data_IF_468010874332
#
_entry.id   IF_468010874332
#
_cell.length_a   1.000
_cell.length_b   1.000
_cell.length_c   1.000
_cell.angle_alpha   90.00
_cell.angle_beta   90.00
_cell.angle_gamma   90.00
#
_symmetry.space_group_name_H-M   'P 1'
#
loop_
_entity.id
_entity.type
_entity.pdbx_description
1 polymer ?
#
# COMPACT_ATOMS: atom_id res chain seq x y z
N UNK A 1 6.14 -17.96 1.43
CA UNK A 1 4.40 -17.98 1.06
C UNK A 1 3.36 -17.95 1.76
N UNK A 2 2.77 -17.11 1.06
CA UNK A 2 1.40 -17.08 2.01
C UNK A 2 0.35 -17.74 1.63
N UNK A 3 0.07 -18.91 2.44
CA UNK A 3 -0.83 -20.34 2.17
C UNK A 3 -2.18 -20.00 1.66
N UNK A 4 -2.55 -18.97 2.66
CA UNK A 4 -4.07 -18.77 2.11
C UNK A 4 -4.40 -18.19 0.92
N UNK A 5 -3.19 -17.22 0.52
CA UNK A 5 -3.19 -17.04 -0.87
C UNK A 5 -3.02 -17.83 -1.89
N UNK A 6 -2.35 -18.91 -1.66
CA UNK A 6 -2.02 -19.84 -2.48
C UNK A 6 -3.56 -21.19 -2.67
N UNK A 7 -3.88 -21.26 -1.24
CA UNK A 7 -5.10 -21.94 -1.56
C UNK A 7 -6.41 -21.49 -2.01
N UNK A 8 -6.54 -19.62 -1.98
CA UNK A 8 -7.18 -18.97 -2.71
C UNK A 8 -7.03 -19.01 -4.63
N UNK A 9 -5.98 -19.03 -5.04
CA UNK A 9 -5.30 -19.40 -6.01
C UNK A 9 -5.40 -20.73 -7.11
N UNK A 10 -5.44 -21.80 -5.68
CA UNK A 10 -5.79 -23.26 -6.36
C UNK A 10 -7.27 -23.17 -6.65
N UNK A 11 -7.78 -22.50 -5.59
CA UNK A 11 -9.09 -23.46 -5.36
C UNK A 11 -9.93 -22.31 -6.93
N UNK A 12 -9.64 -21.15 -7.18
CA UNK A 12 -10.10 -20.09 -7.94
C UNK A 12 -9.63 -21.14 -9.24
N UNK A 13 -8.26 -21.43 -9.53
CA UNK A 13 -7.84 -22.29 -11.04
C UNK A 13 -8.85 -23.63 -11.07
N UNK A 14 -9.11 -24.34 -10.17
CA UNK A 14 -9.93 -25.38 -9.79
C UNK A 14 -11.98 -25.24 -10.49
N UNK A 15 -12.17 -24.21 -10.12
CA UNK A 15 -12.95 -23.69 -10.89
C UNK A 15 -13.11 -23.03 -12.26
N UNK A 16 -12.27 -22.98 -12.93
CA UNK A 16 -11.33 -22.48 -14.40
C UNK A 16 -11.81 -20.83 -14.88
N UNK A 17 -11.24 -20.37 -13.39
CA UNK A 17 -10.74 -18.75 -13.37
C UNK A 17 -9.60 -18.63 -13.66
N UNK A 18 -9.28 -17.81 -14.74
CA UNK A 18 -7.95 -17.31 -15.11
C UNK A 18 -7.60 -16.30 -13.80
N UNK A 19 -6.12 -16.54 -13.42
CA UNK A 19 -5.27 -16.41 -12.37
C UNK A 19 -4.29 -15.06 -12.60
N UNK A 20 -4.10 -14.09 -12.54
CA UNK A 20 -2.54 -13.30 -12.74
C UNK A 20 -2.11 -13.20 -10.95
N UNK A 21 -1.00 -13.34 -11.01
CA UNK A 21 0.04 -12.80 -9.54
C UNK A 21 0.90 -11.81 -10.00
N UNK A 22 0.81 -11.01 -8.70
CA UNK A 22 1.75 -9.80 -8.92
C UNK A 22 2.92 -10.36 -7.45
N UNK A 23 3.98 -10.79 -8.03
CA UNK A 23 4.79 -11.12 -6.84
C UNK A 23 6.65 -10.64 -7.37
N UNK A 24 7.00 -10.77 -5.98
CA UNK A 24 8.59 -10.29 -5.97
C UNK A 24 9.47 -11.29 -6.20
N UNK A 25 8.94 -12.61 -5.39
CA UNK A 25 9.86 -13.76 -5.86
C UNK A 25 10.06 -14.70 -6.88
N UNK A 26 10.81 -14.78 -7.34
CA UNK A 26 10.89 -15.28 -8.94
C UNK A 26 10.77 -16.79 -8.45
N UNK A 27 10.30 -17.96 -9.07
CA UNK A 27 10.55 -19.21 -8.23
C UNK A 27 9.49 -19.48 -7.24
N UNK A 28 8.78 -18.70 -6.87
CA UNK A 28 7.65 -18.76 -6.36
C UNK A 28 6.21 -19.65 -6.52
N UNK A 29 5.98 -20.55 -5.47
CA UNK A 29 5.05 -21.53 -5.98
C UNK A 29 3.35 -20.51 -6.53
N UNK A 30 3.04 -19.72 -5.87
CA UNK A 30 1.85 -18.95 -6.12
C UNK A 30 2.26 -18.31 -8.16
N UNK A 31 3.06 -18.02 -8.40
CA UNK A 31 3.83 -17.78 -9.54
C UNK A 31 3.26 -18.64 -10.92
N UNK A 32 4.35 -19.65 -9.99
CA UNK A 32 4.18 -21.16 -11.05
C UNK A 32 2.72 -21.65 -11.19
N UNK A 33 1.73 -21.56 -10.20
CA UNK A 33 0.32 -21.92 -10.49
C UNK A 33 -0.44 -21.24 -10.68
N UNK A 34 -0.25 -19.83 -11.27
CA UNK A 34 -1.19 -18.51 -12.04
C UNK A 34 -0.91 -19.07 -13.46
N UNK A 35 -2.00 -18.53 -13.94
CA UNK A 35 -1.69 -18.41 -15.55
C UNK A 35 -1.05 -17.44 -16.48
N UNK A 36 -0.83 -16.33 -15.35
CA UNK A 36 0.03 -14.85 -15.71
C UNK A 36 1.04 -14.55 -14.42
N UNK A 37 1.73 -13.76 -14.79
CA UNK A 37 2.68 -12.90 -13.24
C UNK A 37 3.06 -12.05 -14.25
N UNK A 38 3.05 -10.97 -12.90
CA UNK A 38 3.38 -9.74 -13.18
C UNK A 38 4.46 -9.47 -11.91
N UNK A 39 6.34 -9.26 -12.46
CA UNK A 39 6.97 -9.51 -11.61
C UNK A 39 7.38 -8.30 -10.53
N UNK A 40 7.16 -8.04 -9.43
CA UNK A 40 7.43 -6.27 -9.06
C UNK A 40 9.01 -5.88 -9.49
N UNK A 41 9.60 -6.66 -9.30
CA UNK A 41 11.27 -6.47 -8.96
C UNK A 41 11.90 -5.73 -7.84
N UNK A 42 11.36 -5.55 -6.72
CA UNK A 42 11.67 -4.75 -5.64
C UNK A 42 12.83 -5.22 -4.93
N UNK A 43 13.23 -6.51 -5.26
CA UNK A 43 14.73 -7.41 -4.68
C UNK A 43 14.47 -8.24 -3.42
N UNK A 44 14.82 -8.55 -2.71
CA UNK A 44 14.66 -9.30 -1.44
C UNK A 44 14.64 -8.32 -0.54
N UNK A 45 13.66 -8.45 0.72
CA UNK A 45 13.13 -7.75 1.37
C UNK A 45 13.44 -8.48 2.85
N UNK A 46 14.42 -7.86 3.90
CA UNK A 46 14.88 -8.92 5.15
C UNK A 46 13.99 -8.29 6.04
N UNK A 47 13.30 -6.93 6.14
CA UNK A 47 12.43 -6.13 7.16
C UNK A 47 11.17 -7.57 7.57
N UNK A 48 10.75 -6.89 8.76
CA UNK A 48 9.72 -7.95 8.70
C UNK A 48 8.60 -7.02 8.57
N UNK A 49 8.32 -5.72 8.72
CA UNK A 49 7.18 -4.88 8.04
C UNK A 49 7.37 -4.85 6.78
N UNK A 50 6.73 -4.89 5.66
CA UNK A 50 7.02 -4.43 3.86
C UNK A 50 7.19 -3.25 3.71
N UNK A 51 8.18 -2.60 2.99
CA UNK A 51 8.07 -1.00 2.66
C UNK A 51 8.03 -0.97 1.24
N UNK A 52 9.21 -1.46 0.53
CA UNK A 52 9.74 -1.46 -0.57
C UNK A 52 8.59 -2.43 -1.35
N UNK A 53 8.10 -2.88 -0.98
CA UNK A 53 7.32 -4.53 -2.03
C UNK A 53 6.01 -4.43 -2.11
N UNK A 54 5.34 -3.31 -0.79
CA UNK A 54 3.99 -2.49 -1.13
C UNK A 54 4.12 -1.52 -1.55
N UNK A 55 4.94 -0.53 -1.91
CA UNK A 55 5.08 0.15 -3.67
C UNK A 55 5.19 -0.30 -4.36
N UNK A 56 6.02 -1.22 -4.66
CA UNK A 56 5.82 -1.98 -6.04
C UNK A 56 4.89 -2.33 -6.64
N UNK A 57 4.12 -3.41 -5.30
CA UNK A 57 2.62 -3.90 -5.64
C UNK A 57 1.94 -3.08 -6.10
N UNK A 58 1.90 -1.57 -5.88
CA UNK A 58 1.07 -0.93 -5.89
C UNK A 58 1.30 0.07 -7.76
N UNK A 59 2.69 -0.11 -8.12
CA UNK A 59 3.10 0.44 -8.89
C UNK A 59 2.83 -0.63 -9.68
N UNK A 60 3.04 -1.81 -9.72
CA UNK A 60 2.47 -3.03 -10.91
C UNK A 60 0.95 -3.11 -11.06
N UNK A 61 0.31 -2.74 -10.09
CA UNK A 61 -1.30 -2.52 -10.20
C UNK A 61 -1.91 -1.75 -11.25
N UNK A 62 -0.88 -0.48 -11.16
CA UNK A 62 -0.88 0.98 -11.56
C UNK A 62 -1.04 0.69 -12.65
N UNK A 63 0.30 0.15 -13.79
CA UNK A 63 0.66 -0.30 -14.97
C UNK A 63 -0.34 -1.13 -15.54
N UNK A 64 -0.84 -2.30 -14.76
CA UNK A 64 -2.23 -3.05 -14.99
C UNK A 64 -3.28 -3.12 -15.53
N UNK A 65 -3.46 -1.80 -14.77
CA UNK A 65 -4.67 -0.97 -14.62
C UNK A 65 -4.45 -0.18 -15.98
N UNK A 66 -3.46 0.62 -16.02
CA UNK A 66 -3.39 1.08 -17.79
C UNK A 66 -3.32 0.15 -18.41
N UNK A 67 -2.90 -0.77 -18.90
CA UNK A 67 -2.62 -1.80 -19.98
C UNK A 67 -4.03 -2.29 -20.00
N UNK A 68 -4.95 -2.33 -18.89
CA UNK A 68 -6.50 -2.86 -19.00
C UNK A 68 -7.33 -1.77 -19.86
N UNK A 69 -6.97 -0.29 -19.35
CA UNK A 69 -7.48 0.70 -20.25
C UNK A 69 -7.68 1.24 -21.39
N UNK A 70 -5.89 0.76 -21.40
CA UNK A 70 -5.62 0.74 -23.08
C UNK A 70 -6.65 -0.46 -23.88
N UNK A 71 -6.42 -1.79 -22.90
CA UNK A 71 -6.88 -2.60 -23.97
C UNK A 71 -8.48 -2.56 -23.92
N UNK A 72 -9.13 -1.68 -23.36
CA UNK A 72 -10.67 -1.74 -23.25
C UNK A 72 -10.82 -0.60 -23.81
N UNK A 73 -10.19 0.22 -24.45
CA UNK A 73 -10.06 2.01 -25.35
C UNK A 73 -11.20 2.99 -23.95
N UNK A 74 -10.96 2.52 -22.76
CA UNK A 74 -11.27 3.24 -21.59
C UNK A 74 -10.80 4.75 -21.71
N UNK A 75 -9.51 4.87 -22.26
CA UNK A 75 -8.39 5.76 -21.82
C UNK A 75 -7.73 6.15 -23.32
N UNK A 76 -7.65 7.27 -24.01
CA UNK A 76 -6.45 7.34 -24.95
C UNK A 76 -5.54 7.85 -24.87
N UNK A 77 -4.42 7.08 -26.01
CA UNK A 77 -3.02 6.55 -25.90
C UNK A 77 -2.57 8.34 -25.33
N UNK A 78 -2.91 9.56 -25.30
CA UNK A 78 -2.68 10.46 -24.83
C UNK A 78 -2.86 10.08 -23.00
N UNK A 79 -4.05 10.06 -22.45
CA UNK A 79 -4.12 9.86 -20.96
C UNK A 79 -3.53 9.10 -20.79
N UNK A 80 -2.76 7.95 -21.17
CA UNK A 80 -1.97 6.54 -20.89
C UNK A 80 -0.77 7.40 -20.75
N UNK A 81 -0.04 7.78 -22.16
CA UNK A 81 0.95 8.50 -22.04
C UNK A 81 1.28 9.77 -21.16
N UNK A 82 0.53 10.37 -20.63
CA UNK A 82 0.49 11.24 -19.55
C UNK A 82 0.16 10.64 -17.87
N UNK A 83 -0.20 9.82 -17.76
CA UNK A 83 -0.29 9.07 -16.33
C UNK A 83 1.26 8.27 -16.26
N UNK A 84 1.78 7.52 -16.80
CA UNK A 84 2.81 6.98 -17.54
C UNK A 84 4.29 8.21 -17.31
N UNK A 85 4.18 9.52 -17.48
CA UNK A 85 5.09 10.44 -17.38
C UNK A 85 4.73 10.33 -16.00
N UNK A 86 3.96 11.16 -14.99
CA UNK A 86 3.85 11.25 -13.31
C UNK A 86 4.22 10.27 -12.79
N UNK A 87 4.00 8.37 -13.56
CA UNK A 87 4.38 7.38 -12.76
C UNK A 87 6.17 7.87 -12.95
N UNK A 88 6.68 7.98 -13.62
CA UNK A 88 7.78 7.94 -14.26
C UNK A 88 8.50 9.12 -12.65
N UNK A 89 8.14 10.33 -12.64
CA UNK A 89 8.47 10.89 -12.09
C UNK A 89 8.18 10.66 -10.64
N UNK A 90 7.86 9.25 -9.89
CA UNK A 90 7.47 9.30 -9.02
C UNK A 90 8.74 9.03 -7.68
N UNK A 91 9.54 8.24 -8.63
CA UNK A 91 11.02 7.86 -7.99
C UNK A 91 11.41 9.32 -6.87
N UNK A 92 11.56 10.75 -7.79
CA UNK A 92 11.95 11.55 -7.42
C UNK A 92 11.40 12.32 -6.32
N UNK A 93 9.73 12.20 -7.08
CA UNK A 93 8.87 12.41 -5.59
C UNK A 93 9.10 12.11 -4.03
N UNK A 94 9.35 10.89 -4.08
CA UNK A 94 10.01 9.54 -3.13
C UNK A 94 11.36 10.30 -2.58
N UNK A 95 12.34 10.07 -3.15
CA UNK A 95 13.37 10.67 -2.44
C UNK A 95 13.65 12.08 -1.97
N UNK A 96 12.94 13.22 -2.19
CA UNK A 96 12.35 14.45 -1.89
C UNK A 96 11.87 14.58 -1.03
N UNK A 97 10.85 12.98 -0.58
CA UNK A 97 10.12 12.99 0.89
C UNK A 97 11.40 12.48 1.98
N UNK A 98 11.73 11.45 1.70
CA UNK A 98 12.83 10.84 2.64
C UNK A 98 14.29 11.23 2.68
N UNK A 99 14.53 12.51 1.92
CA UNK A 99 15.71 13.77 2.16
C UNK A 99 15.38 14.78 2.82
N UNK A 100 14.00 15.21 2.72
CA UNK A 100 13.65 16.88 3.17
C UNK A 100 12.76 16.10 4.78
N UNK A 101 12.44 14.96 4.80
CA UNK A 101 11.26 15.31 6.40
C UNK A 101 12.25 14.04 7.41
N UNK A 102 13.13 13.72 6.77
CA UNK A 102 13.51 12.45 8.18
C UNK A 102 14.16 13.24 9.27
N UNK A 103 14.39 14.45 9.21
CA UNK A 103 14.70 15.25 10.94
C UNK A 103 12.91 15.91 11.59
N UNK A 104 12.18 15.79 10.51
CA UNK A 104 10.68 16.19 11.34
C UNK A 104 10.18 14.95 11.90
N UNK A 105 10.56 13.67 10.89
CA UNK A 105 9.51 12.74 11.23
C UNK A 105 10.05 11.91 12.49
N UNK A 106 11.81 12.45 12.74
CA UNK A 106 12.92 11.68 13.91
C UNK A 106 12.34 12.44 15.50
N UNK A 107 11.69 14.21 14.94
CA UNK A 107 11.24 14.75 15.55
C UNK A 107 9.96 14.48 16.28
N UNK A 108 9.43 14.20 15.43
CA UNK A 108 7.65 13.75 15.76
C UNK A 108 7.63 12.56 16.43
N UNK A 109 8.15 11.24 16.12
CA UNK A 109 8.45 9.92 16.26
C UNK A 109 9.05 10.31 18.25
N UNK A 110 10.15 10.84 18.21
CA UNK A 110 10.43 10.76 19.66
C UNK A 110 9.21 11.69 20.54
N UNK A 111 8.46 12.67 20.04
CA UNK A 111 7.15 13.20 20.76
C UNK A 111 6.47 12.65 20.96
N UNK A 112 6.18 11.18 20.07
CA UNK A 112 5.09 10.02 20.38
C UNK A 112 5.35 9.17 20.99
N UNK A 113 6.94 8.99 21.42
CA UNK A 113 7.17 8.10 22.59
C UNK A 113 6.38 7.33 23.81
N UNK A 114 5.83 8.21 24.36
CA UNK A 114 4.82 7.12 25.47
C UNK A 114 2.98 7.24 24.94
N UNK A 115 3.49 7.34 23.78
CA UNK A 115 1.80 7.19 23.41
C UNK A 115 1.32 5.57 23.12
N UNK A 116 0.15 5.83 23.32
CA UNK A 116 -0.33 3.93 23.74
C UNK A 116 -1.33 3.77 22.23
N UNK A 117 -1.88 4.87 21.98
CA UNK A 117 -3.06 4.77 20.48
C UNK A 117 -2.96 5.71 19.69
N UNK A 118 -2.64 5.18 17.85
CA UNK A 118 -2.68 6.60 17.71
C UNK A 118 -3.85 6.31 16.26
N UNK A 119 -4.71 7.15 16.09
CA UNK A 119 -5.58 6.90 14.66
C UNK A 119 -4.74 7.50 13.34
N UNK A 120 -5.30 7.00 12.41
CA UNK A 120 -4.55 6.94 10.93
C UNK A 120 -6.14 7.09 9.96
N UNK A 121 -6.50 8.59 9.71
CA UNK A 121 -7.17 8.60 8.71
C UNK A 121 -7.22 8.81 7.30
N UNK A 122 -7.96 8.61 6.55
CA UNK A 122 -8.06 8.93 4.85
C UNK A 122 -9.36 8.81 4.23
N UNK A 123 -9.38 9.45 3.34
CA UNK A 123 -10.50 9.33 1.88
C UNK A 123 -10.06 8.76 0.53
N UNK A 124 -11.17 8.07 -0.11
CA UNK A 124 -10.37 7.23 -1.46
C UNK A 124 -9.26 6.74 -1.09
N UNK A 125 -8.45 7.23 -1.91
CA UNK A 125 -7.19 6.77 -2.35
C UNK A 125 -6.21 6.64 -0.98
N UNK A 126 -6.29 8.05 0.09
CA UNK A 126 -5.60 7.49 0.90
C UNK A 126 -6.24 6.72 2.42
N UNK A 127 -7.22 6.34 1.87
CA UNK A 127 -7.84 5.29 2.91
C UNK A 127 -6.63 3.67 3.22
N UNK A 128 -6.45 3.33 2.19
CA UNK A 128 -5.50 2.05 2.01
C UNK A 128 -4.43 2.81 2.51
N UNK A 129 -3.87 4.01 2.21
CA UNK A 129 -2.42 4.60 2.94
C UNK A 129 -2.57 4.87 4.31
N UNK A 130 -3.63 5.16 5.20
CA UNK A 130 -3.99 5.26 6.07
C UNK A 130 -4.08 3.91 7.02
N UNK A 131 -4.43 2.96 6.44
CA UNK A 131 -4.40 1.52 6.50
C UNK A 131 -3.54 1.16 6.96
N UNK A 132 -2.35 1.41 6.14
CA UNK A 132 -0.85 0.56 5.45
C UNK A 132 0.09 1.28 6.83
N UNK A 133 -0.60 2.65 7.10
CA UNK A 133 0.64 3.17 7.98
C UNK A 133 -0.03 2.99 9.25
N UNK A 134 -1.02 2.60 9.63
CA UNK A 134 -1.43 2.13 10.80
C UNK A 134 -0.85 0.41 11.04
N UNK A 135 -0.77 -0.35 10.39
CA UNK A 135 -0.48 -1.67 10.42
C UNK A 135 1.04 -1.78 10.57
N UNK A 136 1.96 -0.56 9.55
CA UNK A 136 3.38 -0.43 10.00
C UNK A 136 4.04 -0.23 10.93
N UNK A 137 2.86 1.17 11.73
CA UNK A 137 3.68 1.68 13.05
C UNK A 137 3.15 0.63 14.51
N UNK A 138 1.89 -0.25 14.07
CA UNK A 138 1.52 -1.58 14.62
C UNK A 138 2.44 -2.46 14.80
N UNK A 139 3.56 -2.80 13.77
CA UNK A 139 4.04 -4.26 13.66
C UNK A 139 5.69 -3.29 14.16
N UNK A 140 5.88 -2.62 14.07
CA UNK A 140 7.58 -2.21 14.33
C UNK A 140 7.24 -1.56 16.10
N UNK A 141 6.34 -1.14 16.46
CA UNK A 141 6.36 0.14 17.87
C UNK A 141 5.39 -1.06 18.68
N UNK A 142 4.43 -1.58 18.46
CA UNK A 142 3.55 -2.07 19.17
C UNK A 142 2.64 -1.23 19.62
N UNK A 143 2.51 0.36 19.42
CA UNK A 143 1.42 1.32 19.69
C UNK A 143 -0.15 0.88 18.86
N UNK A 144 -0.99 0.89 19.81
CA UNK A 144 -2.18 0.59 19.28
C UNK A 144 -2.55 1.70 18.11
N UNK A 145 -2.19 1.42 16.83
CA UNK A 145 -2.59 1.80 15.37
C UNK A 145 -3.97 1.40 14.50
N UNK A 146 -4.82 2.45 14.27
CA UNK A 146 -6.23 1.78 13.55
C UNK A 146 -6.00 2.98 12.65
N UNK A 147 -6.41 2.60 11.71
CA UNK A 147 -6.63 3.29 10.00
C UNK A 147 -8.40 3.39 10.04
N UNK A 148 -9.02 4.62 9.52
CA UNK A 148 -9.97 4.81 9.17
C UNK A 148 -10.87 5.59 7.85
N UNK A 149 -11.95 4.55 7.62
CA UNK A 149 -12.40 5.96 6.54
C UNK A 149 -12.79 7.09 6.95
N UNK A 150 -12.13 8.79 6.81
CA UNK A 150 -12.32 9.61 7.33
C UNK A 150 -13.63 9.96 7.68
N UNK A 151 -14.36 9.63 6.58
CA UNK A 151 -16.01 9.61 6.95
C UNK A 151 -16.93 9.36 7.47
N UNK A 152 -16.61 7.85 8.18
CA UNK A 152 -16.60 6.98 9.35
C UNK A 152 -16.36 7.54 10.39
N UNK A 153 -15.81 8.54 10.73
CA UNK A 153 -15.48 8.98 12.09
C UNK A 153 -16.71 8.92 12.87
N UNK A 154 -17.40 10.02 12.63
CA UNK A 154 -18.66 10.09 14.22
C UNK A 154 -19.79 8.93 13.81
N UNK A 155 -19.13 7.90 13.30
CA UNK A 155 -20.05 6.15 13.17
C UNK A 155 -19.67 5.59 14.51
N UNK A 156 -18.41 6.02 15.48
CA UNK A 156 -17.72 5.81 16.08
C UNK A 156 -16.18 5.76 16.58
N UNK A 157 -15.60 5.95 16.06
CA UNK A 157 -13.91 6.38 15.96
C UNK A 157 -13.82 7.40 16.84
N UNK A 158 -14.56 8.54 16.47
CA UNK A 158 -14.48 9.95 17.35
C UNK A 158 -14.51 9.89 18.66
N UNK A 159 -15.01 8.60 19.35
CA UNK A 159 -15.20 8.30 20.73
C UNK A 159 -14.24 7.95 21.55
N UNK A 160 -13.10 7.26 20.21
CA UNK A 160 -11.68 6.94 20.40
C UNK A 160 -10.68 8.13 20.89
N UNK A 161 -11.19 9.59 20.84
CA UNK A 161 -10.63 10.61 20.54
C UNK A 161 -10.31 11.32 22.20
N UNK A 162 -9.37 11.11 22.68
CA UNK A 162 -8.78 11.63 23.95
C UNK A 162 -8.06 13.08 23.45
N UNK A 163 -7.79 14.33 24.57
CA UNK A 163 -6.41 14.88 24.66
C UNK A 163 -5.75 14.52 24.19
N UNK A 164 -4.80 15.26 23.70
CA UNK A 164 -3.14 14.68 23.32
C UNK A 164 -2.98 13.53 22.55
N UNK A 165 -4.23 13.04 22.07
CA UNK A 165 -3.98 11.21 20.98
C UNK A 165 -3.81 11.89 19.82
N UNK A 166 -2.23 11.48 19.26
CA UNK A 166 -2.39 11.37 17.61
C UNK A 166 -3.08 11.16 16.75
N UNK A 167 -3.63 12.10 15.85
CA UNK A 167 -4.27 11.78 15.04
C UNK A 167 -3.49 11.69 13.42
N UNK A 168 -3.00 11.12 12.57
CA UNK A 168 -2.78 10.99 11.33
C UNK A 168 -3.44 11.75 10.37
N UNK A 169 -3.27 12.25 9.55
CA UNK A 169 -4.82 12.34 8.28
C UNK A 169 -3.97 12.51 6.70
N UNK A 170 -4.10 11.62 6.12
CA UNK A 170 -3.78 11.35 4.50
C UNK A 170 -4.75 12.34 3.87
N UNK A 171 -4.28 14.02 3.37
CA UNK A 171 -4.28 14.75 2.89
C UNK A 171 -3.92 14.79 1.33
N UNK A 172 -4.58 14.04 0.09
CA UNK A 172 -3.87 14.33 -1.12
C UNK A 172 -3.95 15.49 -1.95
#
# INVERSE_FOLDING_TARGET
ETMDTLMAVKYARERGAKTLSICNTQGATIPRESDAIVYTHAGPEVAVASTKAFVAQITALYLLALHISHVRGTLSDTEIRQQVLELEGVPEKIARVLEGEQEHIEQFARWMGDTQSVLFLGRHVGYPIALEGALKLKEISYIHAEGFAAGELKHGPIALIEPGQPVFVIVP
#
